data_IF_489423101872
#
_entry.id   IF_489423101872
#
_cell.length_a   1.000
_cell.length_b   1.000
_cell.length_c   1.000
_cell.angle_alpha   90.00
_cell.angle_beta   90.00
_cell.angle_gamma   90.00
#
_symmetry.space_group_name_H-M   'P 1'
#
loop_
_entity.id
_entity.type
_entity.pdbx_description
1 polymer ?
2 polymer ?
3 polymer ?
4 water ?
#
# COMPACT_ATOMS: atom_id res chain seq x y z
N UNK A 1 3.13 -6.55 19.06
CA UNK A 1 2.97 -7.79 18.17
C UNK A 1 4.17 -7.98 17.20
N UNK A 2 3.93 -8.68 16.09
CA UNK A 2 4.98 -8.81 15.08
C UNK A 2 5.15 -7.52 14.27
N UNK A 3 6.30 -7.39 13.64
CA UNK A 3 6.64 -6.23 12.83
C UNK A 3 7.33 -6.66 11.53
N UNK A 4 7.48 -5.74 10.60
CA UNK A 4 8.12 -6.04 9.31
C UNK A 4 8.88 -4.89 8.74
N UNK A 5 9.95 -5.20 8.04
CA UNK A 5 10.70 -4.27 7.25
C UNK A 5 10.54 -4.77 5.80
N UNK A 6 10.08 -3.93 4.89
CA UNK A 6 9.78 -4.30 3.53
C UNK A 6 10.11 -3.23 2.53
N UNK A 7 10.75 -3.64 1.46
CA UNK A 7 11.07 -2.75 0.37
C UNK A 7 10.24 -3.22 -0.83
N UNK A 8 9.66 -2.24 -1.54
CA UNK A 8 8.86 -2.46 -2.72
C UNK A 8 9.52 -1.72 -3.88
N UNK A 9 9.98 -2.48 -4.90
CA UNK A 9 10.86 -2.05 -5.95
C UNK A 9 10.10 -2.20 -7.24
N UNK A 10 9.95 -1.12 -7.99
CA UNK A 10 9.30 -1.14 -9.31
C UNK A 10 10.19 -0.57 -10.39
N UNK A 11 10.51 -1.38 -11.39
CA UNK A 11 11.31 -0.93 -12.55
C UNK A 11 10.40 -0.93 -13.76
N UNK A 12 10.36 0.19 -14.48
CA UNK A 12 9.46 0.36 -15.66
C UNK A 12 10.25 0.78 -16.90
N UNK A 13 10.29 -0.14 -17.89
CA UNK A 13 10.90 0.10 -19.22
C UNK A 13 9.97 1.05 -19.99
N UNK A 14 10.53 2.19 -20.33
CA UNK A 14 9.78 3.34 -20.82
C UNK A 14 8.94 3.41 -22.10
N UNK A 15 9.33 2.72 -23.18
CA UNK A 15 10.66 2.57 -23.72
C UNK A 15 10.93 3.61 -24.80
N UNK A 16 10.69 4.84 -24.44
CA UNK A 16 10.97 5.99 -25.25
C UNK A 16 11.81 6.76 -24.26
N UNK A 17 12.91 6.14 -23.87
CA UNK A 17 13.90 6.63 -22.92
C UNK A 17 14.97 5.57 -22.84
N UNK A 18 16.22 6.02 -22.75
CA UNK A 18 17.36 5.14 -22.66
C UNK A 18 17.35 4.24 -21.45
N UNK A 19 16.85 4.76 -20.34
CA UNK A 19 16.78 3.95 -19.15
C UNK A 19 15.37 3.75 -18.71
N UNK A 20 15.13 2.64 -18.07
CA UNK A 20 13.89 2.41 -17.39
C UNK A 20 13.98 3.14 -16.07
N UNK A 21 12.85 3.59 -15.60
CA UNK A 21 12.75 4.24 -14.29
C UNK A 21 12.59 3.25 -13.13
N UNK A 22 13.49 3.36 -12.16
CA UNK A 22 13.44 2.54 -10.94
C UNK A 22 12.88 3.32 -9.75
N UNK A 23 11.87 2.74 -9.08
CA UNK A 23 11.26 3.33 -7.87
C UNK A 23 11.33 2.30 -6.73
N UNK A 24 11.84 2.70 -5.56
CA UNK A 24 11.85 1.90 -4.36
C UNK A 24 11.24 2.66 -3.19
N UNK A 25 10.35 1.98 -2.45
CA UNK A 25 9.86 2.50 -1.19
C UNK A 25 10.10 1.46 -0.06
N UNK A 26 10.44 1.95 1.11
CA UNK A 26 10.70 1.16 2.27
C UNK A 26 9.63 1.46 3.31
N UNK A 27 9.15 0.38 3.96
CA UNK A 27 8.17 0.45 5.01
C UNK A 27 8.65 -0.30 6.20
N UNK A 28 8.38 0.30 7.35
CA UNK A 28 8.23 -0.43 8.61
C UNK A 28 6.71 -0.55 8.92
N UNK A 29 6.25 -1.80 9.00
CA UNK A 29 4.82 -2.14 9.22
C UNK A 29 4.10 -1.37 8.13
N UNK A 30 3.14 -0.50 8.46
CA UNK A 30 2.41 0.19 7.46
C UNK A 30 2.85 1.64 7.30
N UNK A 31 4.03 2.00 7.81
CA UNK A 31 4.49 3.37 7.72
C UNK A 31 5.67 3.40 6.72
N UNK A 32 5.55 4.17 5.63
CA UNK A 32 6.71 4.43 4.70
C UNK A 32 7.77 5.28 5.37
N UNK A 33 9.04 5.00 5.15
CA UNK A 33 10.09 5.80 5.73
C UNK A 33 11.26 6.24 4.78
N UNK A 34 11.45 5.57 3.63
CA UNK A 34 12.46 5.93 2.64
C UNK A 34 11.91 5.80 1.22
N UNK A 35 12.64 6.43 0.29
CA UNK A 35 12.28 6.51 -1.14
C UNK A 35 13.53 6.69 -2.03
N UNK A 36 13.49 6.01 -3.17
CA UNK A 36 14.50 6.19 -4.20
C UNK A 36 13.77 6.27 -5.49
N UNK A 37 14.02 7.31 -6.28
CA UNK A 37 13.48 7.41 -7.63
C UNK A 37 14.67 7.64 -8.61
N UNK A 38 14.75 6.86 -9.68
CA UNK A 38 15.83 7.01 -10.69
C UNK A 38 15.78 8.30 -11.50
N UNK A 39 14.60 8.91 -11.62
CA UNK A 39 14.37 10.17 -12.37
C UNK A 39 14.83 11.47 -11.75
N UNK A 40 15.41 11.46 -10.58
CA UNK A 40 16.08 12.66 -10.05
C UNK A 40 17.44 12.67 -10.76
N UNK A 41 18.00 13.86 -11.06
CA UNK A 41 19.37 13.91 -11.60
C UNK A 41 20.40 13.60 -10.51
N UNK A 42 20.03 13.92 -9.27
CA UNK A 42 20.88 13.62 -8.10
C UNK A 42 20.74 12.18 -7.52
N UNK A 43 20.02 11.25 -8.19
CA UNK A 43 19.22 10.23 -7.46
C UNK A 43 19.90 9.67 -6.21
N UNK A 44 19.30 9.94 -5.06
CA UNK A 44 19.73 9.42 -3.78
C UNK A 44 18.53 8.78 -3.10
N UNK A 45 18.86 7.93 -2.11
CA UNK A 45 17.91 7.49 -1.17
C UNK A 45 17.49 8.70 -0.32
N UNK A 46 16.17 8.87 -0.18
CA UNK A 46 15.66 9.97 0.61
C UNK A 46 14.81 9.48 1.77
N UNK A 47 14.81 10.24 2.87
CA UNK A 47 13.86 10.12 3.93
C UNK A 47 12.41 10.47 3.53
N UNK A 48 11.50 9.62 3.96
CA UNK A 48 10.11 9.93 3.93
C UNK A 48 9.47 9.85 5.32
N UNK A 49 10.21 9.86 6.37
CA UNK A 49 9.62 10.06 7.66
C UNK A 49 10.61 10.82 8.48
N UNK A 50 10.12 11.72 9.35
CA UNK A 50 10.97 12.46 10.22
C UNK A 50 11.93 11.61 11.06
N UNK A 51 11.49 10.46 11.55
CA UNK A 51 12.33 9.70 12.52
C UNK A 51 13.56 9.03 11.85
N UNK A 52 13.58 8.85 10.53
CA UNK A 52 14.79 8.36 9.91
C UNK A 52 15.86 9.49 9.67
N UNK A 53 15.50 10.79 9.84
CA UNK A 53 16.37 11.85 9.38
C UNK A 53 17.62 11.92 10.20
N UNK A 54 17.56 11.48 11.45
CA UNK A 54 18.77 11.36 12.31
C UNK A 54 19.86 10.44 11.78
N UNK A 55 19.59 9.52 10.87
CA UNK A 55 20.69 8.79 10.29
C UNK A 55 21.70 9.75 9.63
N UNK A 56 23.00 9.44 9.76
CA UNK A 56 24.09 10.22 9.19
C UNK A 56 24.39 9.81 7.76
N UNK A 57 25.40 10.46 7.18
CA UNK A 57 25.69 10.38 5.72
C UNK A 57 25.91 8.95 5.20
N UNK A 58 26.66 8.17 5.97
CA UNK A 58 27.02 6.79 5.58
C UNK A 58 25.80 5.86 5.41
N UNK A 59 24.77 6.06 6.24
CA UNK A 59 23.46 5.38 6.05
C UNK A 59 22.92 5.75 4.66
N UNK A 60 22.83 7.05 4.35
CA UNK A 60 22.26 7.49 3.04
C UNK A 60 23.16 7.05 1.89
N UNK A 61 24.46 6.96 2.10
CA UNK A 61 25.39 6.65 0.99
C UNK A 61 25.29 5.14 0.68
N UNK A 62 25.35 4.33 1.72
CA UNK A 62 25.14 2.91 1.57
C UNK A 62 23.78 2.60 0.90
N UNK A 63 22.69 3.24 1.34
CA UNK A 63 21.39 2.94 0.75
C UNK A 63 21.36 3.28 -0.70
N UNK A 64 21.91 4.44 -1.05
CA UNK A 64 22.01 4.90 -2.45
C UNK A 64 22.89 4.02 -3.39
N UNK A 65 24.07 3.62 -2.94
CA UNK A 65 24.86 2.61 -3.64
C UNK A 65 24.04 1.37 -3.82
N UNK A 66 23.30 0.90 -2.81
CA UNK A 66 22.51 -0.34 -3.04
C UNK A 66 21.38 -0.17 -4.00
N UNK A 67 20.67 0.93 -3.97
CA UNK A 67 19.58 1.18 -4.90
C UNK A 67 20.11 1.41 -6.34
N UNK A 68 21.24 2.15 -6.47
CA UNK A 68 22.02 2.22 -7.77
C UNK A 68 22.33 0.82 -8.26
N UNK A 69 22.95 0.04 -7.39
CA UNK A 69 23.21 -1.36 -7.63
C UNK A 69 22.03 -2.12 -8.20
N UNK A 70 20.93 -2.14 -7.46
CA UNK A 70 19.77 -2.96 -7.81
C UNK A 70 19.05 -2.45 -9.07
N UNK A 71 19.06 -1.13 -9.29
CA UNK A 71 18.50 -0.54 -10.53
C UNK A 71 19.20 -1.08 -11.80
N UNK A 72 20.53 -1.18 -11.78
CA UNK A 72 21.28 -1.70 -12.91
C UNK A 72 20.99 -3.21 -13.08
N UNK A 73 21.05 -4.01 -12.02
CA UNK A 73 20.50 -5.39 -12.06
C UNK A 73 19.08 -5.47 -12.68
N UNK A 74 18.09 -4.76 -12.15
CA UNK A 74 16.73 -4.85 -12.72
C UNK A 74 16.64 -4.39 -14.18
N UNK A 75 17.42 -3.38 -14.57
CA UNK A 75 17.46 -2.96 -15.97
C UNK A 75 17.90 -4.16 -16.78
N UNK A 76 19.00 -4.78 -16.36
CA UNK A 76 19.47 -6.03 -16.95
C UNK A 76 18.39 -7.09 -17.01
N UNK A 77 17.64 -7.25 -15.93
CA UNK A 77 16.56 -8.24 -15.96
C UNK A 77 15.39 -7.91 -16.86
N UNK A 78 15.18 -6.63 -17.14
CA UNK A 78 14.20 -6.23 -18.13
C UNK A 78 14.65 -6.70 -19.52
N UNK A 79 15.88 -6.35 -19.89
CA UNK A 79 16.39 -6.72 -21.18
C UNK A 79 16.32 -8.26 -21.25
N UNK A 80 16.87 -8.96 -20.26
CA UNK A 80 16.77 -10.42 -20.26
C UNK A 80 15.31 -10.93 -20.40
N UNK A 81 14.35 -10.30 -19.76
CA UNK A 81 12.96 -10.81 -19.79
C UNK A 81 12.29 -10.73 -21.16
N UNK A 82 12.79 -9.90 -22.06
CA UNK A 82 12.22 -9.81 -23.42
C UNK A 82 12.47 -11.10 -24.22
N UNK A 83 13.75 -11.47 -24.36
CA UNK A 83 14.22 -12.65 -25.12
C UNK A 83 13.75 -14.02 -24.63
N UNK A 84 13.65 -14.17 -23.30
CA UNK A 84 13.04 -15.37 -22.68
C UNK A 84 11.53 -15.52 -23.00
N UNK A 85 10.91 -14.49 -23.57
CA UNK A 85 9.49 -14.53 -23.99
C UNK A 85 9.23 -14.13 -25.46
N UNK A 86 10.29 -13.89 -26.25
CA UNK A 86 10.19 -13.55 -27.71
C UNK A 86 9.49 -12.20 -27.98
N UNK A 87 9.86 -11.19 -27.20
CA UNK A 87 8.99 -10.05 -27.01
C UNK A 87 9.34 -8.75 -27.73
N UNK A 88 8.26 -8.02 -28.08
CA UNK A 88 8.27 -6.78 -28.87
C UNK A 88 8.97 -5.63 -28.11
N UNK A 89 9.89 -4.98 -28.81
CA UNK A 89 10.57 -3.77 -28.32
C UNK A 89 9.65 -2.57 -28.15
N UNK A 90 8.52 -2.58 -28.85
CA UNK A 90 7.57 -1.49 -28.76
C UNK A 90 7.03 -1.35 -27.32
N UNK A 91 6.55 -2.44 -26.73
CA UNK A 91 5.66 -2.34 -25.57
C UNK A 91 6.34 -2.07 -24.24
N UNK A 92 5.70 -1.31 -23.38
CA UNK A 92 6.28 -1.04 -22.03
C UNK A 92 6.14 -2.25 -21.11
N UNK A 93 7.16 -2.50 -20.30
CA UNK A 93 7.11 -3.61 -19.34
C UNK A 93 7.50 -3.18 -17.92
N UNK A 94 7.01 -3.98 -16.95
CA UNK A 94 7.06 -3.77 -15.48
C UNK A 94 7.75 -4.94 -14.82
N UNK A 95 8.74 -4.64 -14.01
CA UNK A 95 9.34 -5.62 -13.10
C UNK A 95 9.15 -5.08 -11.69
N UNK A 96 8.57 -5.91 -10.80
CA UNK A 96 8.40 -5.65 -9.37
C UNK A 96 9.15 -6.66 -8.54
N UNK A 97 9.77 -6.15 -7.48
CA UNK A 97 10.49 -6.94 -6.51
C UNK A 97 10.03 -6.53 -5.09
N UNK A 98 9.70 -7.52 -4.29
CA UNK A 98 9.41 -7.27 -2.89
C UNK A 98 10.36 -8.13 -2.10
N UNK A 99 11.00 -7.49 -1.12
CA UNK A 99 11.85 -8.21 -0.21
C UNK A 99 11.80 -7.57 1.15
N UNK A 100 12.02 -8.39 2.17
CA UNK A 100 11.97 -7.87 3.54
C UNK A 100 11.89 -8.98 4.54
N UNK A 101 11.91 -8.60 5.81
CA UNK A 101 11.80 -9.54 6.91
C UNK A 101 10.55 -9.24 7.77
N UNK A 102 9.93 -10.33 8.21
CA UNK A 102 8.81 -10.32 9.06
C UNK A 102 9.26 -11.02 10.29
N UNK A 103 9.05 -10.33 11.38
CA UNK A 103 9.58 -10.74 12.65
C UNK A 103 8.52 -10.80 13.70
N UNK A 104 8.61 -11.83 14.53
CA UNK A 104 7.73 -12.02 15.68
C UNK A 104 7.85 -11.07 16.86
N UNK A 105 6.92 -11.17 17.82
CA UNK A 105 6.96 -10.34 19.03
C UNK A 105 8.20 -10.44 19.87
N UNK A 106 8.98 -11.52 19.74
CA UNK A 106 10.28 -11.61 20.43
C UNK A 106 11.53 -11.44 19.57
N UNK A 107 11.38 -10.92 18.38
CA UNK A 107 12.50 -10.78 17.52
C UNK A 107 12.98 -11.99 16.73
N UNK A 108 12.31 -13.13 16.79
CA UNK A 108 12.64 -14.20 15.85
C UNK A 108 12.22 -13.83 14.39
N UNK A 109 13.02 -14.21 13.40
CA UNK A 109 12.54 -14.19 11.98
C UNK A 109 11.46 -15.22 11.74
N UNK A 110 10.29 -14.75 11.29
CA UNK A 110 9.20 -15.64 10.89
C UNK A 110 9.18 -15.88 9.41
N UNK A 111 9.19 -14.83 8.61
CA UNK A 111 9.20 -15.01 7.20
C UNK A 111 10.16 -14.03 6.63
N UNK A 112 11.11 -14.50 5.84
CA UNK A 112 11.90 -13.64 4.91
C UNK A 112 11.40 -13.72 3.44
N UNK A 113 11.47 -12.62 2.68
CA UNK A 113 11.04 -12.49 1.27
C UNK A 113 12.12 -11.92 0.37
N UNK A 114 12.20 -12.51 -0.84
CA UNK A 114 12.72 -11.89 -2.02
C UNK A 114 11.88 -12.43 -3.16
N UNK A 115 11.11 -11.61 -3.81
CA UNK A 115 10.29 -12.17 -4.87
C UNK A 115 9.97 -11.16 -5.94
N UNK A 116 9.77 -11.71 -7.15
CA UNK A 116 9.73 -10.98 -8.40
C UNK A 116 8.46 -11.29 -9.20
N UNK A 117 8.03 -10.26 -9.95
CA UNK A 117 6.88 -10.33 -10.87
C UNK A 117 7.13 -9.52 -12.15
N UNK A 118 6.95 -10.19 -13.30
CA UNK A 118 7.07 -9.54 -14.60
C UNK A 118 5.65 -9.27 -15.11
N UNK A 119 5.39 -8.05 -15.52
CA UNK A 119 4.04 -7.56 -15.89
C UNK A 119 2.93 -8.19 -15.04
N UNK A 120 3.01 -8.00 -13.74
CA UNK A 120 1.93 -8.36 -12.85
C UNK A 120 1.79 -9.81 -12.46
N UNK A 121 2.68 -10.67 -12.92
CA UNK A 121 2.47 -12.09 -12.73
C UNK A 121 3.71 -12.62 -12.10
N UNK A 122 3.56 -13.62 -11.24
CA UNK A 122 4.73 -14.24 -10.64
C UNK A 122 5.82 -14.52 -11.66
N UNK A 123 7.03 -14.49 -11.22
CA UNK A 123 8.12 -14.85 -12.09
C UNK A 123 9.07 -15.82 -11.33
N UNK A 124 9.63 -15.35 -10.20
CA UNK A 124 10.45 -16.17 -9.31
C UNK A 124 10.28 -15.68 -7.86
N UNK A 125 10.57 -16.55 -6.90
CA UNK A 125 10.31 -16.25 -5.50
C UNK A 125 11.12 -17.17 -4.61
N UNK A 126 11.70 -16.57 -3.57
CA UNK A 126 12.41 -17.33 -2.58
C UNK A 126 11.40 -18.04 -1.69
N UNK A 127 11.63 -19.35 -1.48
CA UNK A 127 10.81 -20.15 -0.59
C UNK A 127 10.88 -19.83 0.92
N UNK A 128 9.79 -20.10 1.65
CA UNK A 128 9.76 -19.98 3.13
C UNK A 128 11.02 -20.42 3.85
N UNK A 129 11.71 -21.40 3.33
CA UNK A 129 12.93 -21.85 3.97
C UNK A 129 14.17 -21.06 3.60
N UNK A 130 14.05 -20.14 2.64
CA UNK A 130 15.17 -19.28 2.18
C UNK A 130 16.35 -20.02 1.63
N UNK A 131 16.14 -21.30 1.26
CA UNK A 131 17.17 -22.20 0.67
C UNK A 131 16.84 -22.68 -0.75
N UNK A 132 15.71 -22.23 -1.29
CA UNK A 132 15.28 -22.70 -2.57
C UNK A 132 14.36 -21.62 -3.20
N UNK A 133 14.08 -21.84 -4.50
CA UNK A 133 13.36 -20.91 -5.35
C UNK A 133 12.27 -21.62 -6.10
N UNK A 134 11.09 -21.01 -6.19
CA UNK A 134 10.09 -21.49 -7.08
C UNK A 134 9.98 -20.46 -8.21
N UNK A 135 10.09 -20.99 -9.43
CA UNK A 135 10.13 -20.27 -10.70
C UNK A 135 8.77 -20.50 -11.35
N UNK A 136 8.16 -19.46 -11.88
CA UNK A 136 6.74 -19.56 -12.31
C UNK A 136 6.51 -20.40 -13.59
N UNK A 137 7.47 -20.38 -14.52
CA UNK A 137 7.33 -21.01 -15.84
C UNK A 137 8.73 -21.41 -16.32
N UNK A 138 8.84 -21.80 -17.59
CA UNK A 138 10.14 -22.15 -18.20
C UNK A 138 11.10 -20.98 -18.37
N UNK A 139 10.56 -19.79 -18.65
CA UNK A 139 11.40 -18.58 -18.76
C UNK A 139 12.16 -18.33 -17.45
N UNK A 140 11.42 -18.30 -16.35
CA UNK A 140 12.01 -18.06 -15.03
C UNK A 140 12.89 -19.22 -14.57
N UNK A 141 12.60 -20.44 -15.07
CA UNK A 141 13.31 -21.63 -14.60
C UNK A 141 14.74 -21.56 -15.00
N UNK A 142 15.09 -20.72 -15.99
CA UNK A 142 16.52 -20.61 -16.36
C UNK A 142 17.27 -19.64 -15.44
N UNK A 143 16.65 -18.48 -15.18
CA UNK A 143 17.02 -17.56 -14.08
C UNK A 143 17.26 -18.32 -12.76
N UNK A 144 16.30 -19.15 -12.33
CA UNK A 144 16.55 -20.05 -11.22
C UNK A 144 17.88 -20.80 -11.39
N UNK A 145 18.03 -21.59 -12.46
CA UNK A 145 19.28 -22.36 -12.72
C UNK A 145 20.52 -21.49 -12.40
N UNK A 146 20.45 -20.24 -12.85
CA UNK A 146 21.54 -19.27 -12.68
C UNK A 146 21.77 -18.82 -11.20
N UNK A 147 20.64 -18.58 -10.54
CA UNK A 147 20.64 -18.22 -9.14
C UNK A 147 21.05 -19.43 -8.27
N UNK A 148 20.78 -20.66 -8.74
CA UNK A 148 21.14 -21.88 -8.01
C UNK A 148 22.66 -22.02 -7.98
N UNK A 149 23.27 -22.00 -9.16
CA UNK A 149 24.72 -22.11 -9.21
C UNK A 149 25.34 -20.94 -8.45
N UNK A 150 24.83 -19.73 -8.64
CA UNK A 150 25.39 -18.54 -7.94
C UNK A 150 25.32 -18.54 -6.37
N UNK A 151 24.52 -19.46 -5.82
CA UNK A 151 24.04 -19.46 -4.43
C UNK A 151 23.69 -18.08 -3.91
N UNK A 152 22.81 -17.43 -4.67
CA UNK A 152 22.25 -16.15 -4.30
C UNK A 152 21.28 -16.34 -3.11
N UNK A 153 20.62 -17.49 -3.00
CA UNK A 153 19.78 -17.88 -1.85
C UNK A 153 20.47 -17.66 -0.48
N UNK A 154 21.76 -17.98 -0.45
CA UNK A 154 22.59 -17.83 0.70
C UNK A 154 22.89 -16.36 0.92
N UNK A 155 23.04 -15.59 -0.14
CA UNK A 155 23.14 -14.15 0.00
C UNK A 155 21.87 -13.52 0.56
N UNK A 156 20.70 -13.92 0.06
CA UNK A 156 19.46 -13.45 0.69
C UNK A 156 19.23 -13.89 2.14
N UNK A 157 19.64 -15.11 2.46
CA UNK A 157 19.41 -15.69 3.75
C UNK A 157 20.20 -14.95 4.77
N UNK A 158 21.44 -14.71 4.43
CA UNK A 158 22.32 -14.02 5.31
C UNK A 158 21.84 -12.56 5.55
N UNK A 159 21.43 -11.88 4.46
CA UNK A 159 20.83 -10.52 4.60
C UNK A 159 19.60 -10.61 5.48
N UNK A 160 18.71 -11.56 5.16
CA UNK A 160 17.42 -11.54 5.85
C UNK A 160 17.50 -11.88 7.34
N UNK A 161 18.50 -12.68 7.72
CA UNK A 161 18.67 -13.13 9.12
C UNK A 161 19.56 -12.22 9.94
N UNK A 162 20.41 -11.38 9.33
CA UNK A 162 21.25 -10.44 10.05
C UNK A 162 20.72 -9.03 9.82
N UNK A 163 21.23 -8.38 8.77
CA UNK A 163 20.90 -7.01 8.40
C UNK A 163 19.47 -6.60 8.50
N UNK A 164 18.61 -7.37 7.83
CA UNK A 164 17.18 -7.03 7.77
C UNK A 164 16.56 -6.93 9.19
N UNK A 165 16.69 -8.00 9.94
CA UNK A 165 16.21 -8.11 11.35
C UNK A 165 16.86 -7.11 12.28
N UNK A 166 18.21 -6.97 12.29
CA UNK A 166 18.87 -6.00 13.20
C UNK A 166 18.38 -4.59 12.84
N UNK A 167 18.23 -4.27 11.57
CA UNK A 167 17.84 -2.88 11.25
C UNK A 167 16.36 -2.56 11.65
N UNK A 168 15.48 -3.51 11.43
CA UNK A 168 14.13 -3.45 11.87
C UNK A 168 14.09 -3.08 13.36
N UNK A 169 14.82 -3.80 14.20
CA UNK A 169 14.90 -3.35 15.64
C UNK A 169 15.31 -1.89 15.85
N UNK A 170 16.35 -1.51 15.14
CA UNK A 170 16.82 -0.14 15.19
C UNK A 170 15.75 0.84 14.83
N UNK A 171 15.06 0.59 13.72
CA UNK A 171 13.98 1.44 13.28
C UNK A 171 12.86 1.51 14.26
N UNK A 172 12.47 0.38 14.83
CA UNK A 172 11.46 0.39 15.93
C UNK A 172 11.86 1.21 17.17
N UNK A 173 13.14 1.15 17.59
CA UNK A 173 13.76 2.07 18.57
C UNK A 173 13.67 3.58 18.16
N UNK A 174 14.21 3.96 16.99
CA UNK A 174 14.27 5.37 16.56
C UNK A 174 12.90 6.01 16.33
N UNK A 175 11.96 5.25 15.74
CA UNK A 175 10.62 5.72 15.45
C UNK A 175 9.59 5.35 16.48
N UNK A 176 10.05 4.84 17.62
CA UNK A 176 9.19 4.40 18.71
C UNK A 176 7.86 5.16 18.82
N UNK A 177 7.90 6.45 18.86
CA UNK A 177 6.68 7.26 19.13
C UNK A 177 5.62 7.18 18.05
N UNK A 178 6.04 6.85 16.84
CA UNK A 178 5.24 6.65 15.71
C UNK A 178 4.94 5.19 15.60
N UNK A 179 5.95 4.34 15.47
CA UNK A 179 5.69 2.95 15.08
C UNK A 179 5.14 2.04 16.12
N UNK A 180 5.28 2.39 17.41
CA UNK A 180 4.75 1.57 18.53
C UNK A 180 3.59 2.23 19.23
N UNK A 181 3.06 3.32 18.69
CA UNK A 181 1.85 3.87 19.26
C UNK A 181 0.69 2.88 19.03
N UNK A 182 -0.17 2.78 20.00
CA UNK A 182 -1.38 1.97 19.83
C UNK A 182 -2.43 3.08 19.78
N UNK A 183 -2.87 3.46 18.59
CA UNK A 183 -3.73 4.64 18.45
C UNK A 183 -5.13 4.22 18.10
N UNK A 184 -6.08 4.38 19.02
CA UNK A 184 -7.39 3.70 18.80
C UNK A 184 -8.27 4.41 17.79
N UNK A 185 -9.21 3.70 17.17
CA UNK A 185 -10.20 4.36 16.31
C UNK A 185 -11.10 5.35 17.03
N UNK A 186 -11.51 6.40 16.35
CA UNK A 186 -12.57 7.26 16.85
C UNK A 186 -13.79 6.78 16.11
N UNK A 187 -14.86 6.47 16.82
CA UNK A 187 -16.02 5.78 16.25
C UNK A 187 -17.33 6.50 16.32
N UNK A 188 -18.21 6.24 15.35
CA UNK A 188 -19.61 6.68 15.43
C UNK A 188 -20.49 5.90 14.44
N UNK A 189 -21.80 5.87 14.68
CA UNK A 189 -22.73 5.22 13.81
C UNK A 189 -23.65 6.17 13.09
N UNK A 190 -23.80 6.11 11.79
CA UNK A 190 -24.83 6.90 11.19
C UNK A 190 -26.02 6.05 10.79
N UNK A 191 -27.14 6.76 10.57
CA UNK A 191 -28.40 6.19 10.11
C UNK A 191 -28.88 6.93 8.89
N UNK A 192 -29.29 6.19 7.86
CA UNK A 192 -29.88 6.77 6.62
C UNK A 192 -31.05 5.91 6.22
N UNK A 193 -32.25 6.36 6.56
CA UNK A 193 -33.45 5.62 6.10
C UNK A 193 -33.74 5.71 4.59
N UNK A 194 -34.58 4.84 4.15
CA UNK A 194 -34.88 4.81 2.77
C UNK A 194 -36.33 4.40 2.74
N UNK A 195 -37.15 5.43 2.62
CA UNK A 195 -38.59 5.36 2.52
C UNK A 195 -39.16 4.53 3.74
N UNK A 196 -40.04 3.56 3.51
CA UNK A 196 -40.42 2.60 4.55
C UNK A 196 -39.74 1.21 4.38
N UNK A 197 -38.56 1.21 3.72
CA UNK A 197 -37.85 -0.04 3.39
C UNK A 197 -36.59 -0.22 4.20
N UNK A 198 -36.56 0.23 5.41
CA UNK A 198 -35.25 -0.14 6.04
C UNK A 198 -33.97 0.60 5.69
N UNK A 199 -33.10 0.47 6.65
CA UNK A 199 -32.35 1.57 7.14
C UNK A 199 -30.90 1.20 7.18
N UNK A 200 -30.06 2.05 6.54
CA UNK A 200 -28.64 1.84 6.47
C UNK A 200 -28.02 2.47 7.66
N UNK A 201 -27.41 1.62 8.48
CA UNK A 201 -26.59 1.94 9.58
C UNK A 201 -25.12 1.79 9.13
N UNK A 202 -24.29 2.77 9.44
CA UNK A 202 -22.91 2.75 9.00
C UNK A 202 -22.07 3.04 10.16
N UNK A 203 -21.24 2.07 10.48
CA UNK A 203 -20.35 2.15 11.61
C UNK A 203 -18.93 2.57 11.15
N UNK A 204 -18.38 3.63 11.73
CA UNK A 204 -17.11 4.21 11.30
C UNK A 204 -16.00 4.09 12.34
N UNK A 205 -14.77 3.94 11.82
CA UNK A 205 -13.55 3.98 12.58
C UNK A 205 -12.56 4.84 11.82
N UNK A 206 -12.07 5.89 12.48
CA UNK A 206 -11.17 6.93 11.86
C UNK A 206 -9.99 7.08 12.75
N UNK A 207 -8.85 7.48 12.19
CA UNK A 207 -7.70 7.90 12.97
C UNK A 207 -6.98 6.82 13.73
N UNK A 208 -6.96 5.60 13.21
CA UNK A 208 -6.30 4.50 13.92
C UNK A 208 -4.99 4.04 13.32
N UNK A 209 -4.19 3.37 14.12
CA UNK A 209 -2.88 2.85 13.69
C UNK A 209 -2.56 1.78 14.71
N UNK A 210 -2.13 0.61 14.27
CA UNK A 210 -1.91 0.22 12.90
C UNK A 210 -3.15 0.02 12.03
N UNK A 211 -2.89 -0.46 10.82
CA UNK A 211 -3.91 -0.73 9.85
C UNK A 211 -4.94 -1.82 10.20
N UNK A 212 -4.53 -2.86 10.88
CA UNK A 212 -5.42 -4.01 11.04
C UNK A 212 -6.60 -3.58 11.98
N UNK A 213 -7.84 -3.87 11.55
CA UNK A 213 -9.04 -3.61 12.38
C UNK A 213 -10.18 -4.57 12.02
N UNK A 214 -11.02 -4.94 12.97
CA UNK A 214 -12.26 -5.72 12.69
C UNK A 214 -13.54 -4.84 12.90
N UNK A 215 -14.32 -4.64 11.86
CA UNK A 215 -15.68 -4.07 12.05
C UNK A 215 -16.73 -5.10 11.65
N UNK A 216 -17.54 -5.56 12.59
CA UNK A 216 -18.61 -6.48 12.25
C UNK A 216 -19.93 -5.97 12.80
N UNK A 217 -21.00 -6.27 12.10
CA UNK A 217 -22.33 -6.08 12.66
C UNK A 217 -22.95 -7.40 13.20
N UNK A 218 -23.36 -7.37 14.46
CA UNK A 218 -24.13 -8.46 15.02
C UNK A 218 -25.60 -8.14 15.30
N UNK A 219 -26.43 -9.17 15.13
CA UNK A 219 -27.74 -9.22 15.79
C UNK A 219 -27.93 -10.61 16.33
N UNK A 220 -28.39 -10.65 17.59
CA UNK A 220 -28.57 -11.89 18.39
C UNK A 220 -27.34 -12.81 18.34
N UNK A 221 -26.17 -12.24 18.62
CA UNK A 221 -24.90 -12.96 18.53
C UNK A 221 -24.28 -13.12 17.14
N UNK A 222 -25.15 -13.20 16.13
CA UNK A 222 -24.77 -13.56 14.74
C UNK A 222 -24.29 -12.37 13.88
N UNK A 223 -23.09 -12.50 13.33
CA UNK A 223 -22.59 -11.61 12.26
C UNK A 223 -23.48 -11.54 11.05
N UNK A 224 -23.69 -10.32 10.54
CA UNK A 224 -24.59 -10.09 9.41
C UNK A 224 -23.85 -9.97 8.07
N UNK A 225 -24.51 -10.32 6.99
CA UNK A 225 -23.86 -10.34 5.65
C UNK A 225 -24.67 -9.77 4.48
N UNK A 226 -26.01 -9.78 4.59
CA UNK A 226 -26.80 -9.70 3.41
C UNK A 226 -26.79 -8.30 2.68
N UNK A 227 -27.06 -7.21 3.34
CA UNK A 227 -26.80 -5.96 2.59
C UNK A 227 -25.79 -5.32 3.45
N UNK A 228 -24.64 -5.99 3.51
CA UNK A 228 -23.55 -5.60 4.40
C UNK A 228 -22.41 -5.19 3.49
N UNK A 229 -22.12 -3.90 3.48
CA UNK A 229 -21.01 -3.37 2.73
C UNK A 229 -19.87 -2.96 3.63
N UNK A 230 -18.71 -3.47 3.29
CA UNK A 230 -17.52 -3.28 4.08
C UNK A 230 -16.52 -2.62 3.10
N UNK A 231 -16.11 -1.37 3.31
CA UNK A 231 -14.98 -0.87 2.46
C UNK A 231 -13.58 -1.39 2.91
N UNK A 232 -12.72 -1.49 1.90
CA UNK A 232 -11.26 -1.64 2.04
C UNK A 232 -10.69 -0.54 2.92
N UNK A 233 -9.88 -0.95 3.89
CA UNK A 233 -9.19 -0.10 4.73
C UNK A 233 -8.30 0.86 3.92
N UNK A 234 -8.31 2.11 4.39
CA UNK A 234 -7.78 3.17 3.57
C UNK A 234 -7.01 4.20 4.38
N UNK A 235 -5.89 4.68 3.79
CA UNK A 235 -5.07 5.73 4.48
C UNK A 235 -5.82 7.10 4.59
N UNK A 236 -5.76 7.73 5.75
CA UNK A 236 -6.32 9.02 5.96
C UNK A 236 -5.43 10.18 5.43
N UNK A 237 -4.11 9.94 5.29
CA UNK A 237 -3.12 10.91 4.77
C UNK A 237 -2.19 11.48 5.84
N UNK A 238 -2.40 11.11 7.12
CA UNK A 238 -1.63 11.64 8.25
C UNK A 238 -0.98 10.49 9.05
N UNK A 239 -0.69 9.39 8.37
CA UNK A 239 -0.24 8.20 9.06
C UNK A 239 -1.32 7.26 9.65
N UNK A 240 -2.58 7.71 9.75
CA UNK A 240 -3.65 6.91 10.35
C UNK A 240 -4.51 6.27 9.28
N UNK A 241 -5.43 5.42 9.70
CA UNK A 241 -6.31 4.77 8.72
C UNK A 241 -7.78 4.91 9.07
N UNK A 242 -8.62 4.69 8.09
CA UNK A 242 -10.02 4.67 8.30
C UNK A 242 -10.71 3.50 7.55
N UNK A 243 -11.90 3.12 8.04
CA UNK A 243 -12.74 2.12 7.42
C UNK A 243 -14.20 2.28 7.86
N UNK A 244 -15.11 1.67 7.15
CA UNK A 244 -16.45 1.53 7.66
C UNK A 244 -17.17 0.27 7.23
N UNK A 245 -18.19 -0.11 8.00
CA UNK A 245 -19.07 -1.24 7.72
C UNK A 245 -20.54 -0.81 7.85
N UNK A 246 -21.30 -1.00 6.78
CA UNK A 246 -22.67 -0.54 6.64
C UNK A 246 -23.59 -1.71 6.51
N UNK A 247 -24.76 -1.65 7.16
CA UNK A 247 -25.74 -2.76 7.17
C UNK A 247 -27.18 -2.25 6.94
N UNK A 248 -27.95 -2.92 6.11
CA UNK A 248 -29.34 -2.55 5.95
C UNK A 248 -30.18 -3.31 6.94
N UNK A 249 -30.94 -2.60 7.77
CA UNK A 249 -31.76 -3.21 8.80
C UNK A 249 -33.22 -2.80 8.65
N UNK A 250 -34.12 -3.59 9.26
CA UNK A 250 -35.53 -3.25 9.08
C UNK A 250 -35.89 -1.96 9.79
N UNK A 251 -36.86 -1.23 9.25
CA UNK A 251 -37.35 -0.01 9.94
C UNK A 251 -37.90 -0.33 11.33
N UNK A 252 -37.57 0.48 12.30
CA UNK A 252 -37.97 0.22 13.66
C UNK A 252 -36.94 -0.57 14.48
N UNK A 253 -36.15 -1.44 13.84
CA UNK A 253 -35.24 -2.34 14.57
C UNK A 253 -33.80 -1.84 14.78
N UNK A 254 -33.56 -0.56 14.57
CA UNK A 254 -32.22 -0.04 14.55
C UNK A 254 -31.43 -0.50 15.73
N UNK A 255 -32.08 -0.58 16.90
CA UNK A 255 -31.32 -0.82 18.16
C UNK A 255 -31.04 -2.30 18.50
N UNK A 256 -31.67 -3.23 17.77
CA UNK A 256 -31.30 -4.63 17.84
C UNK A 256 -29.90 -4.97 17.27
N UNK A 257 -29.33 -4.07 16.48
CA UNK A 257 -28.02 -4.34 15.86
C UNK A 257 -26.97 -3.53 16.51
N UNK A 258 -25.77 -4.13 16.56
CA UNK A 258 -24.60 -3.54 17.22
C UNK A 258 -23.34 -3.76 16.35
N UNK A 259 -22.56 -2.69 16.24
CA UNK A 259 -21.26 -2.71 15.58
C UNK A 259 -20.17 -3.06 16.58
N UNK A 260 -19.37 -4.07 16.22
CA UNK A 260 -18.28 -4.58 17.06
C UNK A 260 -16.94 -4.21 16.44
N UNK A 261 -16.20 -3.38 17.17
CA UNK A 261 -14.90 -2.85 16.77
C UNK A 261 -13.70 -3.42 17.59
N UNK A 262 -12.79 -4.09 16.89
CA UNK A 262 -11.60 -4.70 17.54
C UNK A 262 -10.39 -4.04 16.92
N UNK A 263 -9.58 -3.43 17.75
CA UNK A 263 -8.33 -2.78 17.33
C UNK A 263 -7.23 -2.96 18.37
N UNK A 264 -6.00 -2.97 17.91
CA UNK A 264 -4.83 -2.98 18.84
C UNK A 264 -4.84 -1.89 19.93
N UNK A 265 -5.36 -0.69 19.65
CA UNK A 265 -5.28 0.47 20.55
C UNK A 265 -6.46 0.57 21.52
N UNK A 266 -7.34 -0.43 21.51
CA UNK A 266 -8.45 -0.51 22.46
C UNK A 266 -8.21 -1.47 23.65
N UNK A 267 -8.41 -0.92 24.87
CA UNK A 267 -8.32 -1.65 26.16
C UNK A 267 -9.02 -2.99 26.00
N UNK A 268 -10.30 -2.92 25.62
CA UNK A 268 -11.15 -4.07 25.27
C UNK A 268 -12.11 -3.73 24.08
N UNK A 269 -12.50 -4.75 23.25
CA UNK A 269 -13.54 -4.58 22.23
C UNK A 269 -14.67 -3.64 22.62
N UNK A 270 -15.26 -3.06 21.58
CA UNK A 270 -16.18 -1.98 21.70
C UNK A 270 -17.46 -2.38 20.98
N UNK A 271 -18.57 -1.92 21.54
CA UNK A 271 -19.89 -2.29 21.05
C UNK A 271 -20.70 -0.98 20.87
N UNK A 272 -21.05 -0.66 19.62
CA UNK A 272 -21.83 0.54 19.30
C UNK A 272 -23.19 0.22 18.78
N UNK A 273 -24.12 1.13 19.03
CA UNK A 273 -25.48 1.06 18.55
C UNK A 273 -25.83 2.45 18.10
N UNK A 274 -26.81 2.58 17.22
CA UNK A 274 -27.24 3.91 16.84
C UNK A 274 -28.19 4.46 17.91
N UNK A 275 -27.99 5.74 18.23
CA UNK A 275 -28.95 6.53 19.04
C UNK A 275 -29.13 7.96 18.47
N UNK B 2 -2.68 -7.28 -16.94
CA UNK B 2 -3.60 -6.03 -16.90
C UNK B 2 -4.86 -6.13 -16.05
N UNK B 3 -5.22 -5.00 -15.43
CA UNK B 3 -6.08 -4.90 -14.25
C UNK B 3 -6.54 -3.45 -14.01
N UNK B 4 -7.87 -3.21 -13.89
CA UNK B 4 -8.47 -1.87 -13.77
C UNK B 4 -8.37 -1.30 -12.42
N UNK B 5 -8.35 0.05 -12.28
CA UNK B 5 -8.23 0.54 -10.92
C UNK B 5 -9.54 0.54 -10.15
N UNK B 6 -9.43 0.47 -8.86
CA UNK B 6 -10.49 0.57 -7.92
C UNK B 6 -10.21 1.93 -7.24
N UNK B 7 -11.27 2.69 -7.01
CA UNK B 7 -11.20 4.08 -6.68
C UNK B 7 -12.11 4.36 -5.50
N UNK B 8 -11.61 5.01 -4.46
CA UNK B 8 -12.41 5.51 -3.34
C UNK B 8 -12.05 6.97 -3.06
N UNK B 9 -13.04 7.80 -2.77
CA UNK B 9 -12.86 9.26 -2.58
C UNK B 9 -13.47 9.66 -1.25
N UNK B 10 -12.76 10.35 -0.41
CA UNK B 10 -13.18 10.51 0.94
C UNK B 10 -12.34 11.54 1.60
N UNK B 11 -12.88 12.11 2.65
CA UNK B 11 -12.15 13.12 3.38
C UNK B 11 -11.39 12.46 4.56
N UNK B 12 -10.34 13.12 5.01
CA UNK B 12 -9.57 12.63 6.12
C UNK B 12 -10.35 12.58 7.44
N UNK B 13 -11.07 13.66 7.76
CA UNK B 13 -11.86 13.75 9.00
C UNK B 13 -13.29 13.83 8.57
N UNK B 14 -14.23 13.58 9.47
CA UNK B 14 -15.61 13.76 8.99
C UNK B 14 -15.90 15.26 8.70
N UNK B 15 -16.59 15.52 7.60
CA UNK B 15 -16.78 16.86 7.06
C UNK B 15 -17.74 17.66 7.91
N UNK B 16 -17.27 18.80 8.43
CA UNK B 16 -18.10 19.80 9.05
C UNK B 16 -17.89 21.13 8.26
N UNK B 17 -18.90 21.54 7.50
CA UNK B 17 -18.89 22.77 6.66
C UNK B 17 -18.21 23.94 7.33
N UNK B 18 -17.37 24.65 6.57
CA UNK B 18 -16.53 25.72 7.07
C UNK B 18 -15.33 25.31 7.91
N UNK B 19 -15.02 24.02 8.01
CA UNK B 19 -13.90 23.57 8.87
C UNK B 19 -12.79 23.02 8.02
N UNK B 20 -11.53 23.48 8.28
CA UNK B 20 -10.43 22.93 7.47
C UNK B 20 -10.36 21.39 7.57
N UNK B 21 -10.05 20.76 6.45
CA UNK B 21 -10.04 19.29 6.32
C UNK B 21 -9.11 18.87 5.15
N UNK B 22 -9.01 17.59 4.89
CA UNK B 22 -8.27 17.08 3.70
C UNK B 22 -9.15 16.19 2.86
N UNK B 23 -8.95 16.27 1.53
CA UNK B 23 -9.64 15.40 0.57
C UNK B 23 -8.69 14.38 -0.05
N UNK B 24 -9.13 13.12 -0.08
CA UNK B 24 -8.31 11.99 -0.52
C UNK B 24 -8.96 11.25 -1.70
N UNK B 25 -8.16 10.76 -2.62
CA UNK B 25 -8.54 9.83 -3.61
C UNK B 25 -7.53 8.66 -3.62
N UNK B 26 -8.00 7.50 -3.16
CA UNK B 26 -7.20 6.31 -3.05
C UNK B 26 -7.54 5.37 -4.20
N UNK B 27 -6.56 5.06 -5.03
CA UNK B 27 -6.69 4.25 -6.21
C UNK B 27 -5.80 3.01 -6.08
N UNK B 28 -6.32 1.83 -6.40
CA UNK B 28 -5.57 0.57 -6.14
C UNK B 28 -6.04 -0.60 -6.95
N UNK B 29 -5.29 -1.70 -6.94
CA UNK B 29 -5.65 -2.91 -7.73
C UNK B 29 -5.21 -2.89 -9.21
N UNK B 30 -4.49 -1.87 -9.67
CA UNK B 30 -4.29 -1.73 -11.10
C UNK B 30 -2.90 -2.18 -11.56
N UNK B 31 -2.86 -2.51 -12.83
CA UNK B 31 -1.69 -2.91 -13.55
C UNK B 31 -1.98 -2.61 -15.01
N UNK B 32 -1.11 -2.03 -15.82
CA UNK B 32 0.20 -1.54 -15.47
C UNK B 32 0.13 -0.22 -14.69
N UNK B 33 1.32 0.29 -14.19
CA UNK B 33 1.34 1.38 -13.25
C UNK B 33 0.99 2.75 -13.72
N UNK B 34 1.05 3.02 -15.02
CA UNK B 34 0.81 4.35 -15.56
C UNK B 34 -0.63 4.62 -15.38
N UNK B 35 -0.94 5.74 -14.79
CA UNK B 35 -2.31 6.07 -14.52
C UNK B 35 -2.33 7.54 -14.32
N UNK B 36 -3.39 8.19 -14.73
CA UNK B 36 -3.50 9.60 -14.44
C UNK B 36 -4.65 9.67 -13.50
N UNK B 37 -4.41 10.30 -12.35
CA UNK B 37 -5.41 10.54 -11.32
C UNK B 37 -5.58 12.03 -11.04
N UNK B 38 -6.81 12.59 -11.10
CA UNK B 38 -7.05 14.01 -10.77
C UNK B 38 -8.23 14.28 -9.80
N UNK B 39 -8.00 15.13 -8.79
CA UNK B 39 -8.99 15.62 -7.86
C UNK B 39 -9.70 16.83 -8.48
N UNK B 40 -11.03 16.84 -8.43
CA UNK B 40 -11.85 17.86 -9.15
C UNK B 40 -12.72 18.65 -8.18
N UNK B 41 -12.77 19.97 -8.35
CA UNK B 41 -13.66 20.86 -7.55
C UNK B 41 -14.65 21.49 -8.51
N UNK B 42 -15.87 20.94 -8.62
CA UNK B 42 -16.90 21.42 -9.59
C UNK B 42 -16.42 21.22 -11.03
N UNK B 43 -15.87 20.01 -11.29
CA UNK B 43 -15.28 19.65 -12.59
C UNK B 43 -13.94 20.33 -12.93
N UNK B 44 -13.39 21.09 -11.97
CA UNK B 44 -12.12 21.79 -12.13
C UNK B 44 -10.99 21.00 -11.52
N UNK B 45 -9.86 20.84 -12.21
CA UNK B 45 -8.68 20.23 -11.57
C UNK B 45 -8.22 21.06 -10.36
N UNK B 46 -7.86 20.37 -9.30
CA UNK B 46 -7.28 20.99 -8.11
C UNK B 46 -5.77 20.72 -8.06
N UNK B 47 -5.03 21.55 -7.35
CA UNK B 47 -3.63 21.25 -7.09
C UNK B 47 -3.67 20.20 -5.97
N UNK B 48 -2.83 19.18 -6.07
CA UNK B 48 -2.82 18.10 -5.08
C UNK B 48 -1.52 17.33 -5.19
N UNK B 49 -1.09 16.70 -4.10
CA UNK B 49 0.08 15.82 -4.15
C UNK B 49 -0.34 14.36 -4.29
N UNK B 50 0.59 13.62 -4.87
CA UNK B 50 0.47 12.21 -5.13
C UNK B 50 1.57 11.42 -4.37
N UNK B 51 1.16 10.33 -3.78
CA UNK B 51 2.12 9.44 -3.11
C UNK B 51 3.11 8.77 -4.05
N UNK B 52 4.21 8.30 -3.46
CA UNK B 52 5.25 7.53 -4.17
C UNK B 52 4.63 6.20 -4.57
N UNK B 53 4.83 5.77 -5.78
CA UNK B 53 4.28 4.49 -6.18
C UNK B 53 4.69 3.26 -5.33
N UNK B 54 3.68 2.55 -4.88
CA UNK B 54 3.85 1.35 -4.08
C UNK B 54 2.94 0.17 -4.58
N UNK B 55 3.14 -1.03 -4.04
CA UNK B 55 2.25 -2.14 -4.39
C UNK B 55 1.95 -3.09 -3.26
N UNK B 56 1.01 -4.00 -3.45
CA UNK B 56 0.69 -4.98 -2.38
C UNK B 56 1.19 -6.39 -2.70
N UNK B 57 0.94 -7.35 -1.83
CA UNK B 57 1.39 -8.70 -2.03
C UNK B 57 0.97 -9.33 -3.30
N UNK B 58 -0.23 -9.03 -3.79
CA UNK B 58 -0.64 -9.56 -5.12
C UNK B 58 -0.06 -8.78 -6.29
N UNK B 59 0.84 -7.82 -6.02
CA UNK B 59 1.56 -7.09 -7.03
C UNK B 59 0.82 -5.90 -7.59
N UNK B 60 -0.41 -5.71 -7.18
CA UNK B 60 -1.21 -4.63 -7.80
C UNK B 60 -0.82 -3.34 -7.11
N UNK B 61 -0.89 -2.27 -7.87
CA UNK B 61 -0.41 -0.93 -7.48
C UNK B 61 -1.41 -0.12 -6.66
N UNK B 62 -0.92 0.83 -5.88
CA UNK B 62 -1.76 1.73 -5.15
C UNK B 62 -1.11 3.13 -5.00
N UNK B 63 -1.99 4.13 -4.99
CA UNK B 63 -1.59 5.53 -4.83
C UNK B 63 -2.67 6.33 -4.13
N UNK B 64 -2.22 7.29 -3.32
CA UNK B 64 -3.07 8.26 -2.65
C UNK B 64 -2.80 9.62 -3.24
N UNK B 65 -3.87 10.26 -3.73
CA UNK B 65 -3.79 11.67 -4.20
C UNK B 65 -4.53 12.46 -3.17
N UNK B 66 -3.99 13.57 -2.71
CA UNK B 66 -4.65 14.33 -1.63
C UNK B 66 -4.37 15.82 -1.66
N UNK B 67 -5.35 16.58 -1.19
CA UNK B 67 -5.20 18.03 -1.05
C UNK B 67 -6.04 18.60 0.05
N UNK B 68 -5.68 19.78 0.57
CA UNK B 68 -6.57 20.48 1.49
C UNK B 68 -7.80 20.97 0.76
N UNK B 69 -8.90 20.97 1.51
CA UNK B 69 -10.13 21.64 1.13
C UNK B 69 -10.93 22.05 2.38
N UNK B 70 -11.83 23.00 2.19
CA UNK B 70 -12.78 23.37 3.23
C UNK B 70 -14.16 23.06 2.67
N UNK B 71 -14.68 21.93 3.09
CA UNK B 71 -16.00 21.55 2.72
C UNK B 71 -16.77 22.41 1.71
N UNK B 72 -18.02 22.52 2.04
CA UNK B 72 -19.05 22.97 1.17
C UNK B 72 -19.82 24.27 1.29
N UNK B 73 -20.98 24.15 0.65
CA UNK B 73 -22.13 25.01 0.52
C UNK B 73 -22.74 24.18 -0.57
N UNK B 74 -22.30 24.52 -1.74
CA UNK B 74 -22.73 23.96 -2.97
C UNK B 74 -21.60 23.20 -3.62
N UNK B 75 -20.38 23.42 -3.16
CA UNK B 75 -19.19 22.84 -3.76
C UNK B 75 -19.15 21.32 -3.91
N UNK B 76 -19.06 20.89 -5.15
CA UNK B 76 -19.05 19.49 -5.44
C UNK B 76 -17.67 19.01 -5.75
N UNK B 77 -17.31 17.85 -5.24
CA UNK B 77 -16.00 17.37 -5.49
C UNK B 77 -15.98 15.94 -6.06
N UNK B 78 -14.93 15.65 -6.86
CA UNK B 78 -14.79 14.30 -7.39
C UNK B 78 -13.34 13.90 -7.64
N UNK B 79 -13.14 12.65 -8.00
CA UNK B 79 -11.81 12.16 -8.38
C UNK B 79 -11.97 11.59 -9.81
N UNK B 80 -10.98 11.79 -10.69
CA UNK B 80 -11.08 11.38 -12.10
C UNK B 80 -9.91 10.55 -12.50
N UNK B 81 -10.15 9.36 -13.00
CA UNK B 81 -9.05 8.43 -13.23
C UNK B 81 -8.98 7.91 -14.67
N UNK B 82 -7.80 7.99 -15.26
CA UNK B 82 -7.57 7.57 -16.62
C UNK B 82 -6.64 6.39 -16.57
N UNK B 83 -7.02 5.29 -17.19
CA UNK B 83 -6.15 4.11 -17.18
C UNK B 83 -6.38 3.30 -18.42
N UNK B 84 -5.32 2.64 -18.87
CA UNK B 84 -5.32 1.92 -20.10
C UNK B 84 -6.47 0.94 -20.21
N UNK B 85 -6.77 0.22 -19.14
CA UNK B 85 -7.92 -0.70 -19.09
C UNK B 85 -9.25 -0.03 -19.27
N UNK B 86 -9.34 1.28 -19.06
CA UNK B 86 -10.58 1.99 -19.22
C UNK B 86 -10.63 2.70 -20.58
N UNK B 87 -11.54 2.29 -21.43
CA UNK B 87 -11.85 3.06 -22.64
C UNK B 87 -12.39 4.48 -22.34
N UNK B 88 -12.90 4.68 -21.13
CA UNK B 88 -13.51 5.95 -20.76
C UNK B 88 -13.01 6.33 -19.37
N UNK B 89 -12.75 7.63 -19.13
CA UNK B 89 -12.34 7.99 -17.76
C UNK B 89 -13.38 7.65 -16.69
N UNK B 90 -12.89 7.40 -15.47
CA UNK B 90 -13.72 6.97 -14.37
C UNK B 90 -13.85 8.07 -13.32
N UNK B 91 -15.04 8.63 -13.21
CA UNK B 91 -15.31 9.75 -12.29
C UNK B 91 -16.08 9.19 -11.09
N UNK B 92 -15.52 9.27 -9.89
CA UNK B 92 -16.23 8.85 -8.66
C UNK B 92 -16.52 10.09 -7.84
N UNK B 93 -17.77 10.30 -7.41
CA UNK B 93 -18.11 11.56 -6.72
C UNK B 93 -17.87 11.45 -5.21
N UNK B 94 -17.31 12.53 -4.65
CA UNK B 94 -17.27 12.66 -3.21
C UNK B 94 -18.67 12.74 -2.56
N UNK B 95 -18.86 11.93 -1.52
CA UNK B 95 -20.03 11.92 -0.70
C UNK B 95 -19.58 11.86 0.75
N UNK B 96 -20.05 12.81 1.57
CA UNK B 96 -19.53 12.92 2.92
C UNK B 96 -19.73 11.72 3.86
N UNK B 97 -20.76 10.92 3.67
CA UNK B 97 -20.96 9.75 4.52
C UNK B 97 -20.50 8.47 3.82
N UNK B 98 -19.65 8.60 2.79
CA UNK B 98 -18.93 7.42 2.30
C UNK B 98 -17.45 7.67 2.34
N UNK C 1 17.27 -1.21 6.31
CA UNK C 1 18.46 -1.19 5.39
C UNK C 1 18.26 -2.02 4.16
N UNK C 2 18.48 -1.43 3.03
CA UNK C 2 18.37 -2.18 1.79
C UNK C 2 19.46 -3.25 1.60
N UNK C 3 19.17 -4.18 0.68
CA UNK C 3 20.08 -5.29 0.35
C UNK C 3 21.03 -4.96 -0.82
N UNK C 4 22.30 -5.34 -0.70
CA UNK C 4 23.32 -5.21 -1.75
C UNK C 4 23.53 -6.60 -2.34
N UNK C 5 22.69 -6.96 -3.30
CA UNK C 5 22.81 -8.25 -3.98
C UNK C 5 22.37 -8.05 -5.44
N UNK C 6 23.06 -8.48 -6.49
CA UNK C 6 24.53 -8.68 -6.74
C UNK C 6 24.67 -9.39 -8.11
N UNK C 7 23.93 -10.48 -8.34
CA UNK C 7 24.19 -11.39 -9.48
C UNK C 7 23.64 -10.77 -10.78
N UNK C 8 24.21 -11.15 -11.96
CA UNK C 8 23.79 -10.55 -13.24
C UNK C 8 22.25 -10.47 -13.46
N UNK C 9 21.56 -11.61 -13.54
CA UNK C 9 20.12 -11.55 -13.61
C UNK C 9 19.59 -11.15 -12.22
#
# INVERSE_FOLDING_TARGET
GPHSLRYFDTAVSRPDRGEPRFIEVGYVDDTQFVRFDSDAPNPRMEPRAPWIQQEGQEYWDRNTRNAMGNAQIYRGNLRTALGYYNQSEAGSHTLQIMYGCDVGPDGLLLRGYSQDAYDGADYIALNEDLRSWTAADTAAQITKRKWEAANVAEQWRSYLQGTCVEWLQKYLQMGKDTLQRAEPPKTHVTRHPSSDLGVTLRCWALGFYPKEISLTWQREGQDQSQDMELVETRPSGDGTFQKWAALVVPPGEEQSYTCHVQHEGLQEPLTLRWD
VARPPKVQVYSRHPAENGKPNYLNCYVSGFHPPQIEIDLLKNGEKMNAEQSDLSFSKDWSFYLLVHTEFTPNAVDQYSCRVKHVTLDKPKIVKWDRDH
MTAHIVVPY
#
